data_IF_495428354433
#
_entry.id   IF_495428354433
#
_cell.length_a   1.000
_cell.length_b   1.000
_cell.length_c   1.000
_cell.angle_alpha   90.00
_cell.angle_beta   90.00
_cell.angle_gamma   90.00
#
_symmetry.space_group_name_H-M   'P 1'
#
loop_
_entity.id
_entity.type
_entity.pdbx_description
1 polymer ?
#
# COMPACT_ATOMS: atom_id res chain seq x y z
N UNK A 1 -4.35 7.82 -3.41
CA UNK A 1 -3.59 6.83 -3.17
C UNK A 1 -3.31 5.80 -4.77
N UNK A 2 -2.27 5.48 -4.70
CA UNK A 2 -2.19 4.19 -5.91
C UNK A 2 -1.56 3.27 -5.04
N UNK A 3 -2.61 1.99 -5.18
CA UNK A 3 -2.27 0.93 -4.52
C UNK A 3 -1.40 0.20 -6.10
N UNK A 4 -0.40 -0.95 -6.09
CA UNK A 4 -0.04 -1.31 -6.97
C UNK A 4 0.98 -3.00 -6.55
N UNK A 5 0.15 -4.04 -7.18
CA UNK A 5 0.78 -5.16 -6.62
C UNK A 5 2.10 -5.53 -7.53
N UNK A 6 3.19 -6.25 -6.29
CA UNK A 6 4.41 -6.74 -6.69
C UNK A 6 4.34 -7.80 -6.90
N UNK A 7 4.42 -8.16 -7.57
CA UNK A 7 4.74 -9.90 -8.00
C UNK A 7 5.82 -10.50 -7.04
N UNK A 8 7.08 -10.14 -6.91
CA UNK A 8 7.87 -10.80 -6.56
C UNK A 8 7.98 -10.87 -5.38
N UNK A 9 7.37 -10.16 -4.25
CA UNK A 9 6.87 -10.63 -3.57
C UNK A 9 5.74 -10.86 -2.64
N UNK A 10 4.84 -10.76 -3.62
CA UNK A 10 3.57 -11.62 -3.76
C UNK A 10 2.69 -10.70 -3.04
N UNK A 11 2.47 -9.18 -3.27
CA UNK A 11 2.52 -7.89 -1.95
C UNK A 11 1.58 -6.89 -2.64
N UNK A 12 1.16 -5.97 -2.33
CA UNK A 12 0.29 -4.55 -2.64
C UNK A 12 1.31 -3.44 -1.76
N UNK A 13 1.49 -2.83 -2.40
CA UNK A 13 2.15 -1.55 -1.79
C UNK A 13 1.09 -0.28 -2.05
N UNK A 14 0.88 0.93 -1.18
CA UNK A 14 0.34 1.72 -1.07
C UNK A 14 0.89 2.65 -1.08
N UNK A 15 0.66 3.60 -1.96
CA UNK A 15 0.97 5.07 -1.93
C UNK A 15 0.67 5.88 -2.23
N UNK A 16 0.69 7.33 -1.34
CA UNK A 16 -0.14 8.15 -1.58
C UNK A 16 0.58 9.46 -2.15
N UNK A 17 0.10 10.92 -2.77
CA UNK A 17 0.40 11.76 -3.24
C UNK A 17 1.47 12.41 -3.04
N UNK A 18 1.48 12.85 -1.68
CA UNK A 18 2.18 13.61 -0.81
C UNK A 18 3.76 13.12 -0.39
N UNK A 19 3.84 11.68 -0.92
CA UNK A 19 5.10 10.85 -0.48
C UNK A 19 5.94 11.41 -2.02
N UNK A 20 7.67 12.06 -1.78
CA UNK A 20 8.25 12.53 -2.46
C UNK A 20 8.87 11.29 -2.83
N UNK A 21 9.44 10.60 -2.15
CA UNK A 21 10.50 9.25 -2.47
C UNK A 21 10.34 8.35 -3.51
N UNK A 22 11.39 7.48 -4.08
CA UNK A 22 11.37 6.49 -4.64
C UNK A 22 10.50 4.90 -3.74
N UNK A 23 9.59 4.52 -4.46
CA UNK A 23 9.33 3.10 -3.97
C UNK A 23 9.88 2.05 -4.29
N UNK A 24 9.12 0.86 -3.92
CA UNK A 24 9.75 -0.14 -4.08
C UNK A 24 9.51 -1.17 -5.19
N UNK A 25 8.57 -0.24 -5.88
CA UNK A 25 8.46 -0.30 -7.71
C UNK A 25 9.48 0.33 -8.37
N UNK A 26 10.01 1.14 -8.23
CA UNK A 26 11.15 1.73 -8.60
C UNK A 26 11.22 2.91 -9.19
N UNK A 27 9.32 3.20 -8.96
CA UNK A 27 9.13 4.52 -9.05
C UNK A 27 8.37 5.29 -8.28
N UNK A 28 8.04 6.87 -8.37
CA UNK A 28 7.66 7.79 -7.28
C UNK A 28 6.23 7.81 -7.58
N UNK A 29 5.28 8.55 -6.91
CA UNK A 29 3.81 8.70 -6.96
C UNK A 29 3.62 9.22 -8.58
N UNK A 30 4.07 10.42 -8.81
CA UNK A 30 4.01 11.29 -10.22
C UNK A 30 4.24 10.01 -11.09
N UNK A 31 5.18 9.07 -11.49
CA UNK A 31 5.11 8.56 -12.69
C UNK A 31 4.17 7.34 -12.68
N UNK A 32 4.16 6.72 -11.33
CA UNK A 32 2.93 6.06 -11.46
C UNK A 32 1.69 6.07 -11.45
N UNK A 33 1.23 7.86 -11.35
CA UNK A 33 -0.23 8.25 -11.55
C UNK A 33 -0.07 8.81 -13.05
N UNK A 34 0.76 8.42 -13.64
CA UNK A 34 1.15 8.45 -15.11
C UNK A 34 0.74 7.67 -15.68
N UNK A 35 0.85 6.50 -15.26
CA UNK A 35 0.82 5.07 -16.00
C UNK A 35 -0.89 4.52 -16.13
N UNK A 36 -1.43 5.06 -15.14
CA UNK A 36 -2.94 4.80 -14.28
C UNK A 36 -3.79 5.96 -14.84
N UNK A 37 -3.04 7.07 -15.47
CA UNK A 37 -4.13 8.35 -15.96
C UNK A 37 -4.66 8.50 -16.97
N UNK A 38 -5.91 8.97 -17.52
CA UNK A 38 -6.39 8.85 -18.74
C UNK A 38 -7.83 7.98 -18.51
N UNK A 39 -8.39 7.59 -17.51
CA UNK A 39 -9.15 6.28 -17.38
C UNK A 39 -9.05 4.46 -18.09
N UNK A 40 -7.83 4.69 -18.39
CA UNK A 40 -7.30 3.12 -18.77
C UNK A 40 -7.26 2.41 -17.44
N UNK A 41 -7.86 1.00 -17.89
CA UNK A 41 -7.32 0.14 -16.82
C UNK A 41 -6.43 -0.70 -16.95
N UNK A 42 -5.19 -0.31 -15.83
CA UNK A 42 -4.34 -1.01 -16.10
C UNK A 42 -3.95 -2.18 -14.71
N UNK A 43 -3.85 -2.92 -15.26
CA UNK A 43 -3.99 -4.58 -14.72
C UNK A 43 -2.83 -4.38 -13.56
N UNK A 44 -2.96 -4.86 -12.17
CA UNK A 44 -1.90 -4.51 -10.84
C UNK A 44 -2.32 -3.26 -10.59
N UNK A 45 -3.10 -1.98 -10.97
CA UNK A 45 -3.00 -1.04 -10.31
C UNK A 45 -4.23 -0.56 -10.21
N UNK A 46 -4.47 0.29 -8.82
CA UNK A 46 -5.61 0.59 -8.68
C UNK A 46 -5.43 2.17 -7.81
N UNK A 47 -6.18 3.41 -8.56
CA UNK A 47 -6.95 4.60 -7.89
C UNK A 47 -7.46 3.98 -6.83
N UNK A 48 -6.66 4.06 -5.16
CA UNK A 48 -7.61 4.76 -3.78
C UNK A 48 -7.66 5.48 -3.10
N UNK A 49 -8.89 5.40 -2.34
CA UNK A 49 -8.81 6.67 -1.09
C UNK A 49 -8.13 6.18 -0.10
N UNK A 50 -7.62 6.78 0.61
CA UNK A 50 -6.49 6.84 1.77
C UNK A 50 -7.56 5.85 2.91
N UNK A 51 -8.36 6.27 2.97
CA UNK A 51 -9.19 5.64 3.80
C UNK A 51 -9.65 4.33 3.87
N UNK A 52 -9.86 3.71 2.37
CA UNK A 52 -10.16 2.50 1.87
C UNK A 52 -8.97 1.44 2.26
N UNK A 53 -7.82 1.93 3.09
CA UNK A 53 -7.23 1.01 3.46
C UNK A 53 -7.95 0.53 4.92
N UNK A 54 -8.60 1.01 5.49
CA UNK A 54 -9.18 0.59 6.00
C UNK A 54 -10.42 0.16 6.00
N UNK A 55 -10.89 -0.46 5.04
CA UNK A 55 -12.61 -0.86 4.86
C UNK A 55 -12.22 -2.53 4.76
N UNK A 56 -13.39 -3.26 5.41
CA UNK A 56 -13.27 -4.67 5.24
C UNK A 56 -13.05 -5.27 3.76
N UNK A 57 -13.74 -4.01 3.03
CA UNK A 57 -13.28 -4.45 1.47
C UNK A 57 -12.26 -3.93 0.65
N UNK A 58 -11.32 -3.69 1.44
CA UNK A 58 -9.99 -3.00 0.77
C UNK A 58 -9.51 -4.57 -0.29
N UNK A 59 -9.53 -4.09 -1.52
CA UNK A 59 -8.92 -5.29 -2.38
C UNK A 59 -8.92 -6.73 -2.29
N UNK A 60 -10.38 -6.99 -1.63
CA UNK A 60 -10.50 -8.56 -1.35
C UNK A 60 -10.93 -9.80 -2.23
N UNK A 61 -10.44 -9.24 -3.61
CA UNK A 61 -10.24 -10.13 -4.67
C UNK A 61 -8.96 -10.44 -4.78
N UNK A 62 -7.48 -9.42 -4.45
CA UNK A 62 -6.52 -9.60 -4.51
C UNK A 62 -5.81 -10.18 -3.26
N UNK A 63 -6.73 -10.44 -1.88
CA UNK A 63 -6.29 -11.38 -0.88
C UNK A 63 -6.33 -10.21 0.09
N UNK A 64 -6.66 -8.88 -0.23
CA UNK A 64 -6.68 -8.14 0.58
C UNK A 64 -5.98 -7.46 1.74
N UNK A 65 -6.02 -6.89 2.86
CA UNK A 65 -4.90 -6.33 3.69
C UNK A 65 -4.04 -7.21 4.16
N UNK A 66 -4.01 -8.31 4.28
CA UNK A 66 -3.03 -9.53 4.55
C UNK A 66 -1.54 -9.32 3.31
N UNK A 67 -2.17 -8.64 2.50
CA UNK A 67 -1.23 -8.67 1.23
C UNK A 67 -0.11 -7.59 1.12
N UNK A 68 -0.81 -6.31 2.57
CA UNK A 68 -0.28 -5.18 1.93
C UNK A 68 1.15 -5.15 2.37
N UNK A 69 2.32 -5.22 1.76
CA UNK A 69 3.60 -5.08 2.64
C UNK A 69 4.46 -3.77 2.36
N UNK A 70 3.95 -2.82 2.24
CA UNK A 70 4.52 -1.45 2.30
C UNK A 70 3.45 0.00 1.99
N UNK A 71 3.89 1.13 2.75
CA UNK A 71 3.57 2.11 2.90
C UNK A 71 3.99 3.04 3.60
N UNK A 72 3.89 4.62 2.90
CA UNK A 72 4.66 5.81 3.63
C UNK A 72 4.29 6.11 4.82
N UNK A 73 5.41 5.71 5.44
CA UNK A 73 5.91 5.94 7.47
C UNK A 73 5.00 7.08 7.87
N UNK A 74 4.64 8.36 7.13
CA UNK A 74 3.48 8.90 7.53
C UNK A 74 1.87 8.57 7.26
N UNK A 75 1.87 7.46 6.50
CA UNK A 75 0.25 6.89 6.05
C UNK A 75 0.46 5.99 6.94
N UNK A 76 1.38 5.23 7.64
CA UNK A 76 1.05 4.08 8.39
C UNK A 76 1.26 4.80 9.63
N UNK A 77 1.58 5.60 10.15
CA UNK A 77 1.62 6.78 11.80
C UNK A 77 -0.17 7.49 11.37
N UNK A 78 -0.78 8.01 10.38
CA UNK A 78 -1.90 8.12 10.21
C UNK A 78 -3.19 7.55 10.49
N UNK A 79 -3.00 6.03 10.13
CA UNK A 79 -3.78 5.19 9.79
C UNK A 79 -3.59 4.23 11.55
N UNK A 80 -2.44 3.81 11.89
CA UNK A 80 -2.06 3.42 13.21
C UNK A 80 -3.29 3.60 14.27
N UNK A 81 -3.99 4.49 14.98
CA UNK A 81 -4.80 4.47 16.13
C UNK A 81 -6.40 3.91 15.26
N UNK A 82 -6.48 3.42 14.29
CA UNK A 82 -7.78 2.64 13.69
C UNK A 82 -7.01 1.14 12.85
N UNK A 83 -6.04 1.19 12.20
CA UNK A 83 -5.04 0.40 11.21
C UNK A 83 -5.01 -0.62 12.54
N UNK A 84 -4.59 -0.95 13.72
CA UNK A 84 -4.02 -1.53 14.36
C UNK A 84 -5.09 -2.53 15.33
N UNK A 85 -6.55 -1.65 16.08
CA UNK A 85 -7.57 -2.44 16.59
C UNK A 85 -8.11 -3.02 15.41
N UNK A 86 -7.98 -3.17 14.10
CA UNK A 86 -8.64 -3.86 13.10
C UNK A 86 -8.14 -4.88 12.66
N UNK A 87 -6.63 -4.66 12.34
CA UNK A 87 -6.09 -6.16 12.09
C UNK A 87 -6.30 -6.99 13.58
N UNK A 88 -6.64 -6.74 14.82
CA UNK A 88 -5.94 -6.83 16.33
C UNK A 88 -7.94 -7.92 16.37
N UNK A 89 -8.99 -7.01 15.89
CA UNK A 89 -10.07 -7.79 15.36
C UNK A 89 -9.92 -9.04 14.46
N UNK A 90 -9.22 -8.86 13.77
CA UNK A 90 -9.63 -9.09 12.26
C UNK A 90 -8.44 -10.91 12.33
N UNK A 91 -7.51 -11.02 13.30
CA UNK A 91 -6.38 -11.38 14.07
C UNK A 91 -5.13 -11.41 13.43
N UNK A 92 -4.90 -10.42 12.41
CA UNK A 92 -3.77 -10.44 12.05
C UNK A 92 -2.90 -9.16 12.84
N UNK A 93 -2.79 -8.96 14.04
CA UNK A 93 -1.93 -8.06 15.12
C UNK A 93 -0.65 -7.74 14.60
N UNK A 94 0.17 -8.89 14.44
CA UNK A 94 1.32 -8.40 13.85
C UNK A 94 1.39 -7.69 12.31
N UNK A 95 0.47 -7.99 11.62
CA UNK A 95 0.28 -7.19 10.30
C UNK A 95 1.19 -6.12 10.13
N UNK A 96 0.63 -5.28 11.03
CA UNK A 96 0.81 -3.73 11.44
C UNK A 96 2.51 -3.35 11.33
N UNK A 97 3.23 -4.09 12.24
CA UNK A 97 4.81 -3.84 12.39
C UNK A 97 5.36 -4.64 11.29
N UNK A 98 5.08 -5.77 10.55
CA UNK A 98 5.10 -6.16 9.31
C UNK A 98 5.44 -5.16 7.95
N UNK A 99 4.35 -4.73 7.74
CA UNK A 99 4.17 -3.51 6.62
C UNK A 99 5.45 -2.64 6.56
N UNK A 100 6.26 -3.05 6.10
CA UNK A 100 7.37 -1.92 5.37
C UNK A 100 7.18 -0.43 5.13
N UNK A 101 7.72 0.63 5.08
CA UNK A 101 7.95 1.96 5.06
C UNK A 101 9.62 2.49 4.60
N UNK A 102 9.61 3.13 3.66
CA UNK A 102 10.66 4.02 3.33
C UNK A 102 11.76 4.23 4.29
N UNK A 103 11.91 3.90 5.96
CA UNK A 103 12.88 3.97 7.28
C UNK A 103 13.54 2.79 7.03
N UNK A 104 12.70 1.60 6.30
CA UNK A 104 13.16 -0.03 6.20
C UNK A 104 13.34 -0.61 4.99
N UNK A 105 12.64 0.23 4.20
CA UNK A 105 12.80 -0.75 2.71
C UNK A 105 12.07 -0.14 1.57
N UNK A 106 13.36 0.74 0.81
CA UNK A 106 13.19 1.49 -0.24
C UNK A 106 12.87 0.95 -1.38
N UNK A 107 13.37 -0.89 -1.74
CA UNK A 107 13.58 -1.38 -3.08
C UNK A 107 12.73 -2.47 -2.72
N UNK A 108 12.69 -3.77 -3.82
CA UNK A 108 12.21 -5.13 -3.62
C UNK A 108 13.16 -6.09 -2.97
N UNK A 109 14.55 -5.98 -2.66
CA UNK A 109 15.06 -6.70 -2.33
C UNK A 109 15.69 -6.45 -0.68
N UNK A 110 15.02 -5.27 -0.37
CA UNK A 110 15.26 -4.64 1.13
C UNK A 110 14.01 -5.48 1.94
#
# INVERSE_FOLDING_TARGET
CIALMLPEVNGIMVVNREFKGITPSGMTFSTLAGTIGGGAQTPGFAGISKNYILSDRFLQGDGGIERLVWLPAQVKDELKPRLIPLLKERGHADLFDKIADETNATTIEE
#
